data_IF_904264721231
#
_entry.id   IF_904264721231
#
_cell.length_a   1.000
_cell.length_b   1.000
_cell.length_c   1.000
_cell.angle_alpha   90.00
_cell.angle_beta   90.00
_cell.angle_gamma   90.00
#
_symmetry.space_group_name_H-M   'P 1'
#
loop_
_entity.id
_entity.type
_entity.pdbx_description
1 polymer ?
#
# COMPACT_ATOMS: atom_id res chain seq x y z
N UNK A 1 -2.14 -49.89 -14.58
CA UNK A 1 -1.93 -47.73 -13.82
C UNK A 1 -3.33 -47.83 -14.95
N UNK A 2 -4.08 -46.83 -15.08
CA UNK A 2 -5.74 -47.09 -15.79
C UNK A 2 -5.72 -45.62 -15.76
N UNK A 3 -6.46 -45.24 -16.78
CA UNK A 3 -6.46 -43.90 -17.91
C UNK A 3 -7.23 -43.17 -16.56
N UNK A 4 -7.60 -43.62 -15.52
CA UNK A 4 -8.00 -42.33 -14.32
C UNK A 4 -7.01 -41.54 -13.57
N UNK A 5 -6.01 -42.08 -13.43
CA UNK A 5 -4.79 -41.39 -12.82
C UNK A 5 -3.88 -40.57 -13.61
N UNK A 6 -4.05 -40.90 -15.07
CA UNK A 6 -3.38 -39.48 -16.25
C UNK A 6 -4.51 -38.76 -15.94
N UNK A 7 -5.69 -38.17 -16.03
CA UNK A 7 -5.98 -37.34 -15.89
C UNK A 7 -5.98 -36.51 -14.47
N UNK A 8 -6.01 -36.84 -13.24
CA UNK A 8 -5.38 -35.84 -12.49
C UNK A 8 -4.30 -35.29 -12.18
N UNK A 9 -3.04 -36.11 -12.88
CA UNK A 9 -2.03 -35.21 -13.07
C UNK A 9 -1.82 -34.12 -14.54
N UNK A 10 -2.96 -34.55 -15.57
CA UNK A 10 -2.52 -33.60 -16.50
C UNK A 10 -3.53 -31.94 -15.77
N UNK A 11 -4.38 -31.95 -14.81
CA UNK A 11 -5.60 -31.46 -14.23
C UNK A 11 -4.20 -30.70 -13.13
N UNK A 12 -3.71 -31.19 -12.32
CA UNK A 12 -3.22 -30.67 -11.38
C UNK A 12 -1.31 -29.84 -12.08
N UNK A 13 -1.07 -29.81 -13.43
CA UNK A 13 -0.12 -29.30 -13.95
C UNK A 13 -0.49 -28.47 -14.74
N UNK A 14 -1.84 -28.34 -15.23
CA UNK A 14 -3.02 -26.92 -15.60
C UNK A 14 -3.08 -25.95 -14.69
N UNK A 15 -2.88 -25.72 -13.72
CA UNK A 15 -3.72 -25.17 -12.45
C UNK A 15 -2.48 -24.36 -11.58
N UNK A 16 -0.96 -25.29 -12.18
CA UNK A 16 0.53 -24.59 -11.74
C UNK A 16 1.10 -23.94 -12.83
N UNK A 17 0.55 -23.89 -13.83
CA UNK A 17 1.32 -23.30 -15.26
C UNK A 17 0.40 -21.94 -15.45
N UNK A 18 -0.59 -21.22 -15.10
CA UNK A 18 -0.63 -19.65 -15.43
C UNK A 18 0.23 -18.52 -14.42
N UNK A 19 1.12 -18.98 -13.85
CA UNK A 19 1.97 -17.97 -13.37
C UNK A 19 3.64 -17.81 -14.41
N UNK A 20 3.36 -16.49 -15.02
CA UNK A 20 4.20 -16.21 -15.74
C UNK A 20 4.04 -16.52 -17.37
N UNK A 21 3.79 -15.48 -18.16
CA UNK A 21 4.31 -15.05 -19.86
C UNK A 21 3.51 -13.62 -19.97
N UNK A 22 4.38 -12.32 -19.74
CA UNK A 22 4.44 -11.25 -20.84
C UNK A 22 3.29 -10.69 -21.39
N UNK A 23 3.29 -9.58 -21.96
CA UNK A 23 3.94 -8.29 -21.55
C UNK A 23 3.19 -6.72 -21.31
N UNK A 24 3.66 -5.79 -21.42
CA UNK A 24 2.75 -4.20 -21.13
C UNK A 24 1.98 -4.11 -23.01
N UNK A 25 0.93 -4.27 -22.65
CA UNK A 25 0.43 -3.47 -23.38
C UNK A 25 -0.97 -2.88 -22.83
N UNK A 26 -1.72 -1.84 -23.59
CA UNK A 26 -2.44 -0.47 -22.49
C UNK A 26 -3.65 -1.59 -22.83
N UNK A 27 -4.81 -1.62 -21.93
CA UNK A 27 -6.19 -2.24 -21.97
C UNK A 27 -7.02 -0.98 -21.07
N UNK A 28 -7.79 -0.45 -21.50
CA UNK A 28 -9.13 0.16 -20.46
C UNK A 28 -9.29 -1.35 -20.05
N UNK A 29 -9.13 -1.75 -18.40
CA UNK A 29 -9.94 -2.90 -17.98
C UNK A 29 -11.46 -2.76 -17.75
N UNK A 30 -11.97 -3.91 -18.42
CA UNK A 30 -13.44 -3.84 -18.28
C UNK A 30 -14.34 -3.54 -16.57
N UNK A 31 -13.72 -2.88 -15.85
CA UNK A 31 -14.28 -2.49 -14.31
C UNK A 31 -15.05 -1.69 -14.96
N UNK A 32 -16.10 -1.60 -14.74
CA UNK A 32 -17.10 -0.64 -14.20
C UNK A 32 -16.75 0.51 -13.35
N UNK A 33 -16.46 0.10 -12.00
CA UNK A 33 -15.79 1.00 -11.34
C UNK A 33 -14.33 1.50 -11.26
N UNK A 34 -13.53 0.67 -11.84
CA UNK A 34 -12.21 1.53 -12.04
C UNK A 34 -12.33 3.06 -12.86
N UNK A 35 -13.12 2.79 -14.00
CA UNK A 35 -13.55 3.85 -15.07
C UNK A 35 -14.92 4.79 -14.55
N UNK A 36 -15.39 4.48 -13.92
CA UNK A 36 -16.32 5.78 -12.93
C UNK A 36 -15.82 6.37 -11.93
N UNK A 37 -14.94 5.62 -11.05
CA UNK A 37 -14.17 6.42 -9.57
C UNK A 37 -13.52 7.46 -10.09
N UNK A 38 -13.03 7.50 -10.84
CA UNK A 38 -12.49 8.78 -11.48
C UNK A 38 -12.73 10.32 -11.12
N UNK A 39 -14.29 10.10 -11.87
CA UNK A 39 -15.59 11.14 -12.00
C UNK A 39 -16.12 11.41 -10.85
N UNK A 40 -16.26 10.41 -9.81
CA UNK A 40 -17.73 10.11 -8.47
C UNK A 40 -16.66 9.90 -7.60
N UNK A 41 -17.21 10.42 -6.02
CA UNK A 41 -17.18 9.72 -5.13
C UNK A 41 -17.22 8.21 -4.87
N UNK A 42 -18.37 8.26 -5.43
CA UNK A 42 -18.95 6.73 -5.18
C UNK A 42 -19.77 5.98 -6.32
N UNK A 43 -19.31 4.67 -6.04
CA UNK A 43 -19.62 4.06 -7.19
C UNK A 43 -20.46 3.21 -6.80
N UNK A 44 -22.19 2.92 -7.08
CA UNK A 44 -23.16 2.43 -6.73
C UNK A 44 -23.73 1.46 -7.44
N UNK A 45 -23.83 -0.31 -7.52
CA UNK A 45 -24.53 -1.14 -8.53
C UNK A 45 -25.57 -0.68 -9.33
N UNK A 46 -25.78 -0.93 -10.33
CA UNK A 46 -26.64 -0.24 -11.31
C UNK A 46 -27.98 -1.75 -10.75
N UNK A 47 -29.30 -1.08 -10.40
CA UNK A 47 -30.37 -1.52 -10.17
C UNK A 47 -30.67 -1.38 -8.32
N UNK A 48 -31.18 -0.57 -7.88
CA UNK A 48 -31.65 -1.02 -6.82
C UNK A 48 -31.23 -1.50 -5.08
N UNK A 49 -30.60 -2.17 -5.32
CA UNK A 49 -29.77 -2.91 -4.05
C UNK A 49 -28.66 -2.64 -3.12
N UNK A 50 -29.29 -0.92 -3.17
CA UNK A 50 -28.58 -0.37 -2.48
C UNK A 50 -29.76 0.67 -1.51
N UNK A 51 -30.51 0.25 -0.67
CA UNK A 51 -31.73 0.68 -0.02
C UNK A 51 -31.12 3.10 0.00
N UNK A 52 -32.36 3.70 -0.54
CA UNK A 52 -32.39 5.06 -0.70
C UNK A 52 -31.85 5.57 0.63
N UNK A 53 -32.15 5.00 1.80
CA UNK A 53 -31.20 5.35 3.35
C UNK A 53 -29.81 5.03 3.51
N UNK A 54 -29.44 3.84 3.04
CA UNK A 54 -27.97 3.92 3.13
C UNK A 54 -27.13 4.68 2.11
N UNK A 55 -28.26 4.74 0.85
CA UNK A 55 -27.27 5.73 -0.22
C UNK A 55 -27.39 7.23 0.75
N UNK A 56 -27.81 7.33 1.24
CA UNK A 56 -28.15 9.18 1.92
C UNK A 56 -27.12 9.12 3.37
N UNK A 57 -27.62 7.74 3.55
CA UNK A 57 -25.77 7.55 4.72
C UNK A 57 -24.71 7.68 4.04
N UNK A 58 -24.13 7.05 3.22
CA UNK A 58 -22.63 7.34 2.24
C UNK A 58 -22.99 8.38 1.79
N UNK A 59 -23.68 8.84 1.49
CA UNK A 59 -23.33 10.57 0.53
C UNK A 59 -22.75 11.39 1.94
N UNK A 60 -23.70 11.15 3.08
CA UNK A 60 -23.67 12.29 3.88
C UNK A 60 -22.08 11.52 4.94
N UNK A 61 -21.45 10.65 4.55
CA UNK A 61 -20.55 10.03 4.90
C UNK A 61 -19.27 11.00 4.50
N UNK A 62 -19.33 10.57 2.69
CA UNK A 62 -18.44 11.09 2.24
C UNK A 62 -18.54 12.52 1.84
N UNK A 63 -19.69 13.46 2.05
CA UNK A 63 -19.54 14.91 2.17
C UNK A 63 -18.60 15.55 3.55
N UNK A 64 -18.71 15.01 4.45
CA UNK A 64 -18.09 15.07 6.03
C UNK A 64 -16.70 14.82 5.47
N UNK A 65 -16.45 13.43 5.07
CA UNK A 65 -14.85 13.33 4.48
C UNK A 65 -13.96 14.30 3.98
N UNK A 66 -14.95 15.05 2.61
CA UNK A 66 -14.33 16.02 1.68
C UNK A 66 -14.56 17.36 2.44
N UNK A 67 -15.40 17.90 3.43
CA UNK A 67 -15.21 19.06 4.72
C UNK A 67 -14.26 19.06 5.23
N UNK A 68 -13.95 17.36 5.89
CA UNK A 68 -12.71 17.49 6.53
C UNK A 68 -11.40 17.06 5.63
N UNK A 69 -10.74 17.86 4.55
CA UNK A 69 -9.68 17.27 4.15
C UNK A 69 -9.29 15.96 3.60
N UNK A 70 -10.37 14.95 3.87
CA UNK A 70 -9.89 13.65 4.05
C UNK A 70 -10.95 12.77 2.67
N UNK A 71 -11.10 13.36 1.10
CA UNK A 71 -11.71 12.94 0.26
C UNK A 71 -11.19 11.27 0.21
N UNK A 72 -12.25 10.17 0.29
CA UNK A 72 -11.74 8.78 0.16
C UNK A 72 -13.05 8.52 -0.80
N UNK A 73 -12.77 7.54 -1.87
CA UNK A 73 -13.93 7.33 -2.95
C UNK A 73 -13.92 5.85 -2.37
N UNK A 74 -15.20 5.26 -2.66
CA UNK A 74 -16.30 3.99 -2.32
C UNK A 74 -17.09 3.08 -3.39
N UNK A 75 -16.54 2.19 -3.88
CA UNK A 75 -17.22 1.02 -4.56
C UNK A 75 -17.77 0.38 -4.53
N UNK A 76 -19.20 -0.04 -4.27
CA UNK A 76 -20.08 -1.13 -3.81
C UNK A 76 -20.24 -1.92 -4.95
N UNK A 77 -19.93 -3.17 -4.58
CA UNK A 77 -20.12 -4.71 -5.27
C UNK A 77 -20.78 -5.34 -4.70
N UNK A 78 -22.19 -5.41 -5.14
CA UNK A 78 -23.34 -6.25 -4.49
C UNK A 78 -23.49 -7.54 -5.56
N UNK A 79 -23.42 -7.08 -7.23
CA UNK A 79 -23.75 -8.69 -7.50
C UNK A 79 -22.87 -8.75 -8.84
N UNK A 80 -22.07 -9.83 -9.21
CA UNK A 80 -21.34 -10.09 -10.57
C UNK A 80 -21.56 -9.30 -11.57
N UNK A 81 -22.64 -9.02 -12.02
CA UNK A 81 -22.87 -7.75 -12.90
C UNK A 81 -22.08 -6.10 -12.59
N UNK A 82 -21.61 -5.94 -11.60
CA UNK A 82 -21.13 -5.07 -10.90
C UNK A 82 -19.74 -4.82 -11.11
N UNK A 83 -18.92 -6.17 -11.55
CA UNK A 83 -18.00 -6.50 -11.89
C UNK A 83 -17.61 -6.87 -13.66
N UNK A 84 -18.25 -5.99 -14.01
CA UNK A 84 -18.38 -5.65 -15.64
C UNK A 84 -17.94 -7.57 -16.17
N UNK A 85 -16.91 -7.49 -17.06
CA UNK A 85 -16.77 -8.16 -17.75
C UNK A 85 -15.98 -9.78 -16.95
N UNK A 86 -15.67 -9.74 -16.23
CA UNK A 86 -15.55 -10.62 -15.26
C UNK A 86 -16.34 -11.56 -14.71
N UNK A 87 -17.65 -11.08 -15.75
CA UNK A 87 -18.65 -12.03 -14.81
C UNK A 87 -18.62 -13.76 -16.35
N UNK A 88 -18.37 -13.24 -17.27
CA UNK A 88 -18.23 -13.75 -18.31
C UNK A 88 -17.10 -15.37 -17.92
N UNK A 89 -16.39 -15.08 -17.04
CA UNK A 89 -15.99 -16.63 -16.53
C UNK A 89 -17.07 -17.84 -15.30
N UNK A 90 -17.95 -16.52 -14.69
CA UNK A 90 -18.94 -17.59 -13.99
C UNK A 90 -20.30 -17.92 -14.50
N UNK A 91 -20.78 -17.54 -15.90
CA UNK A 91 -22.21 -17.96 -16.41
C UNK A 91 -22.00 -18.79 -17.40
N UNK A 92 -20.64 -19.87 -17.69
CA UNK A 92 -20.42 -20.90 -18.09
C UNK A 92 -21.10 -22.63 -17.55
N UNK A 93 -22.19 -22.11 -17.07
CA UNK A 93 -22.21 -23.18 -16.54
C UNK A 93 -23.85 -23.52 -16.58
N UNK A 94 -24.71 -24.57 -17.23
CA UNK A 94 -25.98 -24.59 -17.64
C UNK A 94 -27.07 -24.97 -16.82
N UNK A 95 -28.26 -24.49 -16.97
CA UNK A 95 -28.92 -24.49 -16.34
C UNK A 95 -29.83 -25.60 -15.60
N UNK A 96 -29.61 -26.94 -16.34
CA UNK A 96 -30.21 -27.93 -16.19
C UNK A 96 -30.36 -29.07 -14.84
N UNK A 97 -29.19 -28.74 -14.25
CA UNK A 97 -28.96 -29.18 -13.20
C UNK A 97 -29.30 -29.02 -11.77
N UNK A 98 -30.38 -28.09 -11.71
CA UNK A 98 -30.47 -27.16 -10.44
C UNK A 98 -31.37 -28.19 -9.45
N UNK A 99 -32.34 -28.99 -9.91
CA UNK A 99 -33.20 -29.83 -9.13
C UNK A 99 -32.63 -31.36 -8.10
N UNK A 100 -31.99 -31.89 -9.35
CA UNK A 100 -30.93 -33.15 -8.47
C UNK A 100 -29.55 -32.64 -7.35
N UNK A 101 -28.88 -31.73 -7.28
CA UNK A 101 -28.44 -30.94 -7.08
C UNK A 101 -28.64 -30.68 -5.50
N UNK A 102 -29.73 -30.36 -5.35
CA UNK A 102 -29.78 -29.81 -3.67
C UNK A 102 -29.34 -30.81 -2.21
N UNK A 103 -29.67 -32.26 -2.31
CA UNK A 103 -28.58 -33.22 -1.56
C UNK A 103 -27.42 -33.79 -1.96
N UNK A 104 -26.88 -34.02 -2.31
CA UNK A 104 -25.59 -34.05 -2.88
C UNK A 104 -24.57 -33.28 -2.87
N UNK A 105 -25.21 -31.59 -2.83
CA UNK A 105 -24.81 -30.33 -2.82
C UNK A 105 -23.83 -29.97 -1.25
N UNK A 106 -24.98 -30.33 -0.75
CA UNK A 106 -24.07 -30.43 1.12
C UNK A 106 -23.16 -30.58 1.49
N UNK A 107 -23.15 -31.87 1.50
CA UNK A 107 -21.97 -33.23 1.34
C UNK A 107 -20.75 -32.47 0.50
N UNK A 108 -20.58 -32.68 -0.69
CA UNK A 108 -19.79 -32.14 -1.48
C UNK A 108 -19.60 -30.29 -0.67
N UNK A 109 -20.25 -29.45 -0.62
CA UNK A 109 -20.06 -28.02 -0.34
C UNK A 109 -19.26 -27.91 1.09
N UNK A 110 -20.00 -28.92 1.70
CA UNK A 110 -19.30 -28.81 2.87
C UNK A 110 -17.61 -29.59 3.04
N UNK A 111 -17.70 -30.63 2.18
CA UNK A 111 -16.01 -30.56 2.02
C UNK A 111 -15.57 -29.91 1.22
N UNK A 112 -15.92 -28.93 0.28
CA UNK A 112 -15.11 -27.95 -0.16
C UNK A 112 -15.22 -26.94 0.43
N UNK A 113 -15.67 -26.37 1.42
CA UNK A 113 -15.76 -25.61 2.51
C UNK A 113 -14.54 -26.16 3.80
N UNK A 114 -14.57 -27.23 3.94
CA UNK A 114 -13.38 -27.53 4.70
C UNK A 114 -11.99 -27.68 4.56
N UNK A 115 -12.13 -28.12 3.15
CA UNK A 115 -10.68 -27.87 2.29
C UNK A 115 -10.05 -26.71 2.09
N UNK A 116 -10.65 -25.65 1.52
CA UNK A 116 -10.93 -24.22 1.69
C UNK A 116 -10.28 -23.23 3.29
N UNK A 117 -11.33 -23.66 4.18
CA UNK A 117 -10.67 -23.70 5.77
C UNK A 117 -9.61 -24.22 5.85
N UNK A 118 -9.13 -25.22 5.72
CA UNK A 118 -8.26 -25.98 5.78
C UNK A 118 -6.64 -25.60 5.04
N UNK A 119 -6.81 -25.24 3.69
CA UNK A 119 -6.06 -24.56 2.46
C UNK A 119 -5.60 -23.21 3.20
N UNK A 120 -6.88 -22.02 3.67
CA UNK A 120 -6.64 -20.93 4.33
C UNK A 120 -6.16 -21.01 6.00
N UNK A 121 -6.26 -22.52 6.80
CA UNK A 121 -5.26 -22.33 8.14
C UNK A 121 -3.76 -22.68 7.65
N UNK A 122 -3.68 -23.17 6.72
CA UNK A 122 -2.08 -23.59 6.37
C UNK A 122 -1.44 -22.22 5.52
N UNK A 123 -2.29 -21.56 4.91
CA UNK A 123 -1.69 -19.92 4.47
C UNK A 123 -1.47 -19.49 5.76
N UNK A 124 -2.30 -19.33 6.48
CA UNK A 124 -1.73 -18.59 7.95
C UNK A 124 -0.80 -19.21 9.04
N UNK A 125 -0.43 -20.15 8.38
CA UNK A 125 0.49 -20.96 9.21
C UNK A 125 2.08 -21.06 8.79
N UNK A 126 1.90 -21.06 7.23
CA UNK A 126 3.30 -20.31 6.16
C UNK A 126 3.66 -19.34 6.83
N UNK A 127 5.39 -19.12 7.80
CA UNK A 127 5.55 -18.08 7.86
C UNK A 127 6.01 -17.16 6.52
N UNK A 128 5.15 -15.80 6.47
CA UNK A 128 5.39 -14.84 5.35
C UNK A 128 6.37 -15.27 5.59
N UNK A 129 7.21 -15.62 4.42
CA UNK A 129 8.72 -14.93 3.93
C UNK A 129 7.92 -13.88 2.88
N UNK A 130 7.85 -12.67 3.77
CA UNK A 130 7.88 -11.01 2.81
C UNK A 130 9.49 -11.06 2.92
N UNK A 131 9.93 -11.19 1.83
CA UNK A 131 11.34 -10.33 1.42
C UNK A 131 11.38 -8.90 1.95
N UNK A 132 10.74 -8.64 3.17
CA UNK A 132 11.77 -7.40 3.65
C UNK A 132 13.12 -7.28 3.09
N UNK A 133 13.30 -6.78 2.60
CA UNK A 133 14.53 -6.10 2.05
C UNK A 133 15.26 -5.18 3.25
N UNK A 134 15.90 -6.22 4.19
CA UNK A 134 16.43 -5.66 5.31
C UNK A 134 16.83 -4.26 5.19
N UNK A 135 16.86 -3.93 4.40
CA UNK A 135 16.77 -2.07 4.50
C UNK A 135 15.33 -1.11 4.74
N UNK A 136 15.12 -0.52 5.68
CA UNK A 136 13.64 0.05 5.82
C UNK A 136 13.65 0.98 4.65
N UNK A 137 14.55 1.69 4.31
CA UNK A 137 14.56 2.98 3.24
C UNK A 137 13.99 3.01 1.87
N UNK A 138 14.36 1.25 1.53
CA UNK A 138 14.47 1.05 0.34
C UNK A 138 12.94 0.43 0.08
N UNK A 139 12.16 -0.17 1.24
CA UNK A 139 10.52 -0.18 1.45
C UNK A 139 9.64 1.03 1.73
N UNK A 140 10.50 1.61 1.98
CA UNK A 140 9.65 2.76 1.76
C UNK A 140 9.68 4.14 1.31
N UNK A 141 10.64 4.73 0.84
CA UNK A 141 10.87 5.64 -0.74
C UNK A 141 10.34 5.48 -1.97
N UNK A 142 9.67 4.20 -2.16
CA UNK A 142 8.51 4.10 -3.46
C UNK A 142 7.24 5.06 -3.11
N UNK A 143 7.05 4.68 -1.76
CA UNK A 143 5.77 4.79 -1.72
C UNK A 143 5.66 6.88 -0.78
N UNK A 144 6.98 7.19 -0.43
CA UNK A 144 7.18 8.51 0.07
C UNK A 144 8.32 9.64 -0.47
N UNK A 145 8.40 10.40 -0.10
CA UNK A 145 9.92 11.25 -0.48
C UNK A 145 10.60 11.45 0.56
N UNK A 146 10.33 11.53 1.82
CA UNK A 146 11.05 11.34 3.25
C UNK A 146 11.19 10.10 3.61
N UNK A 147 12.52 8.99 3.85
CA UNK A 147 12.69 8.44 5.19
C UNK A 147 13.53 8.76 6.37
N UNK A 148 13.02 8.89 7.70
CA UNK A 148 13.46 9.71 8.60
C UNK A 148 14.01 8.33 9.56
N UNK A 149 14.85 8.48 10.79
CA UNK A 149 15.44 7.95 11.29
C UNK A 149 13.88 7.41 12.53
N UNK A 150 14.14 5.97 13.06
CA UNK A 150 12.94 5.62 13.56
C UNK A 150 13.34 5.49 15.16
N UNK A 151 14.36 5.28 15.44
CA UNK A 151 15.06 5.37 16.79
C UNK A 151 15.07 6.47 17.15
N UNK A 152 14.97 7.63 16.97
CA UNK A 152 15.69 9.19 17.11
C UNK A 152 15.06 9.81 16.47
N UNK A 153 13.65 10.66 17.07
CA UNK A 153 12.97 11.44 16.48
C UNK A 153 13.22 13.06 15.83
N UNK A 154 12.85 12.96 14.73
CA UNK A 154 13.46 14.65 13.86
C UNK A 154 12.32 15.62 14.78
N UNK A 155 12.43 16.42 15.09
CA UNK A 155 11.51 17.34 15.22
C UNK A 155 10.59 18.11 14.25
N UNK A 156 9.46 18.04 14.53
CA UNK A 156 8.25 17.93 13.68
C UNK A 156 8.05 19.40 12.76
N UNK A 157 8.38 20.75 13.48
CA UNK A 157 8.78 21.36 12.46
C UNK A 157 9.83 21.23 11.66
N UNK A 158 10.71 20.79 11.50
CA UNK A 158 11.83 20.45 10.20
C UNK A 158 11.41 19.26 9.43
N UNK A 159 10.96 18.26 10.32
CA UNK A 159 10.04 17.17 9.14
C UNK A 159 8.95 17.76 8.45
N UNK A 160 8.21 18.84 8.67
CA UNK A 160 7.33 19.33 7.89
C UNK A 160 7.71 20.55 6.96
N UNK A 161 9.26 20.75 7.67
CA UNK A 161 9.88 21.93 6.63
C UNK A 161 10.01 20.74 5.20
N UNK A 162 10.83 20.01 5.28
CA UNK A 162 11.30 18.72 4.74
C UNK A 162 10.44 18.30 3.64
N UNK A 163 8.79 17.90 4.04
CA UNK A 163 7.98 17.36 3.49
C UNK A 163 7.64 18.51 2.92
N UNK A 164 7.40 19.82 2.79
CA UNK A 164 6.56 20.81 2.12
C UNK A 164 7.55 20.83 0.65
N UNK A 165 8.87 21.36 1.25
CA UNK A 165 10.04 21.18 0.10
C UNK A 165 9.78 19.98 -1.30
N UNK A 166 9.99 19.12 -0.29
CA UNK A 166 9.89 17.67 -1.61
C UNK A 166 8.76 17.69 -2.19
N UNK A 167 7.60 18.08 -1.12
CA UNK A 167 6.58 18.38 -2.21
C UNK A 167 6.36 19.09 -3.28
N UNK A 168 7.08 20.46 -2.81
CA UNK A 168 7.05 21.50 -4.06
C UNK A 168 7.97 21.25 -5.13
N UNK A 169 9.03 20.63 -5.13
CA UNK A 169 10.03 19.75 -5.74
C UNK A 169 9.00 18.90 -6.98
N UNK A 170 8.62 17.89 -6.34
CA UNK A 170 7.39 17.23 -6.88
C UNK A 170 6.93 17.96 -7.90
N UNK A 171 5.58 18.82 -7.41
CA UNK A 171 4.86 19.19 -8.14
C UNK A 171 5.10 20.39 -9.15
N UNK A 172 6.79 20.50 -9.36
CA UNK A 172 7.28 21.57 -10.40
C UNK A 172 7.93 20.32 -11.21
N UNK A 173 7.76 19.22 -10.82
CA UNK A 173 8.65 17.73 -12.22
C UNK A 173 9.59 17.60 -11.81
N UNK A 174 10.30 17.80 -10.86
CA UNK A 174 11.55 17.36 -10.26
C UNK A 174 11.46 16.75 -8.77
N UNK A 175 11.37 15.58 -8.67
CA UNK A 175 10.63 14.76 -7.17
C UNK A 175 12.46 14.78 -6.84
N UNK A 176 12.16 14.87 -5.77
CA UNK A 176 13.45 14.12 -4.69
C UNK A 176 12.94 13.05 -3.36
N UNK A 177 13.49 12.15 -3.69
CA UNK A 177 13.78 10.96 -2.44
C UNK A 177 14.56 11.31 -1.79
N UNK A 178 14.51 11.84 -0.18
CA UNK A 178 15.43 11.47 1.00
C UNK A 178 15.69 10.99 1.77
N UNK A 179 16.67 10.20 2.21
CA UNK A 179 17.03 8.81 3.28
C UNK A 179 18.00 9.77 4.12
N UNK A 180 17.63 10.04 5.14
CA UNK A 180 18.06 10.57 6.51
C UNK A 180 18.54 9.74 7.57
N UNK A 181 19.58 8.86 7.54
CA UNK A 181 20.18 7.97 8.52
C UNK A 181 21.25 8.59 9.40
N UNK A 182 20.71 8.53 10.78
CA UNK A 182 21.10 8.95 11.83
C UNK A 182 21.98 7.83 12.59
N UNK A 183 21.90 6.18 12.49
CA UNK A 183 22.48 5.45 13.24
C UNK A 183 22.36 4.23 12.25
N UNK A 184 23.07 3.38 12.88
CA UNK A 184 23.28 2.33 11.73
C UNK A 184 22.35 1.34 12.26
N UNK A 185 20.66 1.65 13.02
CA UNK A 185 19.57 0.58 13.38
C UNK A 185 18.64 0.89 11.96
N UNK A 186 18.99 2.82 11.51
CA UNK A 186 18.39 3.48 10.15
C UNK A 186 18.46 2.23 8.90
N UNK A 187 19.24 1.80 9.10
CA UNK A 187 19.73 0.53 7.85
C UNK A 187 19.33 -0.72 7.49
N UNK A 188 18.88 -0.96 8.79
CA UNK A 188 18.32 -2.39 9.42
C UNK A 188 19.58 -3.49 9.49
N UNK A 189 19.62 -4.15 8.20
CA UNK A 189 20.39 -5.25 7.95
C UNK A 189 21.90 -4.33 6.99
N UNK A 190 21.94 -3.59 6.54
CA UNK A 190 22.87 -2.64 5.46
C UNK A 190 24.05 -2.19 6.55
N UNK A 191 23.60 -2.44 7.62
CA UNK A 191 24.89 -1.56 8.85
C UNK A 191 26.26 -1.33 8.03
N UNK A 192 26.91 -2.56 7.41
CA UNK A 192 28.10 -1.83 7.01
C UNK A 192 28.48 -1.05 6.00
N UNK A 193 26.90 -0.39 5.27
CA UNK A 193 27.11 1.53 4.63
C UNK A 193 27.18 2.22 5.68
N UNK A 194 26.85 2.29 6.92
CA UNK A 194 26.63 3.01 7.70
C UNK A 194 27.41 4.46 7.81
N UNK A 195 27.52 5.97 7.47
CA UNK A 195 28.63 6.69 7.37
C UNK A 195 29.11 6.32 5.82
N UNK A 196 28.97 5.67 4.82
CA UNK A 196 29.03 5.76 4.06
C UNK A 196 27.94 5.95 2.94
N UNK A 197 27.59 7.71 2.79
CA UNK A 197 26.86 8.01 1.77
C UNK A 197 26.69 7.72 0.56
N UNK A 198 27.39 7.87 -0.22
CA UNK A 198 27.97 7.92 -1.57
C UNK A 198 27.78 5.93 -2.01
N UNK A 199 28.34 5.09 -1.24
CA UNK A 199 28.15 3.40 -1.94
C UNK A 199 26.70 3.26 -1.59
N UNK A 200 26.21 3.79 -0.22
CA UNK A 200 24.70 3.65 0.23
C UNK A 200 23.63 4.16 -1.09
N UNK A 201 23.41 5.51 -1.29
CA UNK A 201 22.83 6.08 -2.71
C UNK A 201 23.11 5.30 -3.57
N UNK A 202 24.43 4.40 -4.10
CA UNK A 202 24.17 4.04 -5.06
C UNK A 202 23.64 2.35 -5.07
N UNK A 203 23.74 1.83 -4.09
CA UNK A 203 22.70 0.96 -3.28
C UNK A 203 21.15 1.26 -3.24
N UNK A 204 20.63 1.88 -2.53
CA UNK A 204 19.06 2.19 -1.95
C UNK A 204 19.09 2.53 -4.05
N UNK A 205 19.20 3.48 -4.67
CA UNK A 205 18.93 4.16 -5.69
C UNK A 205 18.82 2.96 -6.76
N UNK A 206 19.52 1.69 -7.01
CA UNK A 206 19.18 0.27 -7.77
C UNK A 206 18.04 -0.16 -7.32
N UNK A 207 17.76 -0.29 -5.99
CA UNK A 207 16.63 -1.09 -5.37
C UNK A 207 15.11 -0.34 -5.46
N UNK A 208 15.42 0.63 -5.53
CA UNK A 208 13.98 1.45 -5.63
C UNK A 208 14.00 2.45 -7.17
N UNK A 209 14.44 2.51 -8.06
CA UNK A 209 14.39 3.34 -9.07
C UNK A 209 13.10 2.81 -10.46
N UNK A 210 12.96 1.37 -9.87
CA UNK A 210 12.13 0.67 -11.16
C UNK A 210 10.60 1.02 -10.50
N UNK A 211 10.52 1.75 -9.14
CA UNK A 211 9.50 1.57 -7.91
C UNK A 211 9.29 2.74 -7.78
N UNK A 212 9.54 3.61 -8.49
CA UNK A 212 9.85 5.36 -8.25
C UNK A 212 9.20 6.01 -9.53
N UNK A 213 8.31 6.26 -9.66
CA UNK A 213 7.61 7.54 -10.55
C UNK A 213 8.89 8.26 -11.07
N UNK A 214 8.87 8.70 -12.60
CA UNK A 214 9.83 9.23 -12.89
C UNK A 214 11.54 9.34 -13.08
N UNK A 215 11.94 9.96 -13.16
CA UNK A 215 13.31 10.61 -13.01
C UNK A 215 13.74 11.22 -11.55
N UNK A 216 13.77 10.23 -10.21
CA UNK A 216 13.99 11.17 -8.88
C UNK A 216 15.18 11.18 -9.25
N UNK A 217 15.74 12.11 -7.93
CA UNK A 217 17.13 12.71 -7.40
C UNK A 217 17.04 11.91 -6.37
N UNK A 218 17.63 11.32 -5.64
CA UNK A 218 18.22 10.21 -4.43
C UNK A 218 18.87 11.46 -3.52
N UNK A 219 18.74 11.68 -2.46
CA UNK A 219 19.73 12.30 -1.62
C UNK A 219 19.52 11.60 -0.29
N UNK A 220 20.45 11.19 -0.17
CA UNK A 220 21.46 10.13 1.60
C UNK A 220 22.10 11.35 2.14
N UNK A 221 21.88 11.57 3.30
CA UNK A 221 22.45 12.40 4.28
C UNK A 221 22.65 11.65 5.87
N UNK A 222 23.83 11.80 5.67
CA UNK A 222 24.31 10.88 7.06
C UNK A 222 25.70 11.44 7.67
N UNK A 223 25.95 11.34 9.17
CA UNK A 223 27.01 11.66 9.91
C UNK A 223 27.98 11.85 9.01
N UNK A 224 28.29 10.87 7.88
CA UNK A 224 29.76 11.05 7.57
C UNK A 224 29.44 12.12 5.58
N UNK A 225 28.47 12.26 5.15
CA UNK A 225 28.07 13.35 4.63
C UNK A 225 27.00 13.22 3.76
N UNK A 226 27.09 13.39 2.50
CA UNK A 226 25.97 13.13 1.58
C UNK A 226 26.15 12.34 0.13
N UNK A 227 25.30 11.70 0.29
CA UNK A 227 25.13 10.40 -1.26
C UNK A 227 24.23 10.88 -2.43
N UNK A 228 24.14 11.32 -3.47
CA UNK A 228 23.50 11.31 -4.63
C UNK A 228 23.77 10.12 -5.20
N UNK A 229 22.18 9.97 -5.82
CA UNK A 229 22.12 9.21 -7.66
C UNK A 229 20.89 10.03 -8.06
N UNK A 230 20.97 9.49 -9.47
CA UNK A 230 19.47 10.33 -10.07
C UNK A 230 19.83 11.53 -10.55
N UNK A 231 18.51 11.96 -11.20
CA UNK A 231 18.23 13.33 -12.49
C UNK A 231 19.41 14.01 -11.90
N UNK A 232 19.25 14.86 -11.10
CA UNK A 232 20.30 16.05 -10.54
C UNK A 232 21.52 15.65 -9.64
N UNK A 233 21.90 13.96 -10.08
CA UNK A 233 23.35 13.73 -8.95
C UNK A 233 24.27 14.77 -9.64
N UNK A 234 24.97 15.17 -10.98
CA UNK A 234 26.05 14.99 -11.43
C UNK A 234 25.80 16.99 -11.55
N UNK A 235 24.76 17.63 -11.43
CA UNK A 235 24.66 18.84 -10.84
C UNK A 235 24.75 19.34 -9.25
N UNK A 236 24.66 18.63 -8.67
CA UNK A 236 24.12 18.20 -7.05
C UNK A 236 25.81 17.95 -6.70
N UNK A 237 27.42 17.34 -7.34
CA UNK A 237 28.04 16.99 -6.76
C UNK A 237 28.40 17.57 -5.83
N UNK A 238 28.85 19.25 -6.34
CA UNK A 238 29.93 20.14 -5.39
C UNK A 238 28.92 20.62 -4.16
N UNK A 239 27.58 20.39 -4.09
CA UNK A 239 27.18 20.87 -2.84
C UNK A 239 27.06 19.48 -2.13
N UNK A 240 26.89 18.16 -2.93
CA UNK A 240 27.29 17.03 -1.54
C UNK A 240 28.54 17.02 -0.81
N UNK A 241 29.27 17.30 -1.85
CA UNK A 241 31.05 17.63 -1.03
C UNK A 241 31.07 18.60 0.03
N UNK A 242 30.23 19.85 -0.40
CA UNK A 242 30.64 20.74 0.49
C UNK A 242 30.13 20.67 2.13
N UNK A 243 28.46 19.55 1.48
CA UNK A 243 27.73 19.44 3.09
C UNK A 243 28.56 18.50 3.95
N UNK A 244 28.77 18.61 5.58
CA UNK A 244 29.15 17.93 6.17
C UNK A 244 28.34 18.23 7.68
N UNK A 245 27.64 17.44 7.39
CA UNK A 245 27.00 17.13 8.74
C UNK A 245 27.40 16.74 9.93
N UNK A 246 28.64 15.96 9.93
CA UNK A 246 29.62 15.63 11.36
C UNK A 246 29.38 14.79 11.77
N UNK A 247 29.73 14.07 12.86
CA UNK A 247 29.36 11.99 13.30
C UNK A 247 29.01 13.05 14.44
N UNK A 248 28.55 13.82 15.16
CA UNK A 248 27.75 14.10 16.31
C UNK A 248 26.31 15.11 16.07
N UNK A 249 26.12 14.92 14.78
CA UNK A 249 24.79 15.48 14.15
C UNK A 249 23.90 14.54 14.63
N UNK A 250 22.43 15.37 15.51
CA UNK A 250 21.56 14.84 15.51
C UNK A 250 20.41 14.38 14.34
N UNK A 251 19.36 13.58 14.81
CA UNK A 251 18.92 13.79 13.59
C UNK A 251 17.77 14.88 13.09
N UNK A 252 17.70 15.25 13.58
CA UNK A 252 17.17 17.11 13.09
C UNK A 252 18.01 17.85 12.79
N UNK A 253 19.31 17.90 12.70
CA UNK A 253 20.27 18.74 12.21
C UNK A 253 20.66 17.80 10.58
N UNK A 254 20.63 16.48 10.63
CA UNK A 254 20.61 15.76 9.72
C UNK A 254 19.39 15.93 8.64
N UNK A 255 18.29 16.12 9.21
CA UNK A 255 16.82 17.02 7.94
C UNK A 255 17.53 17.91 7.80
N UNK A 256 18.53 18.92 8.84
CA UNK A 256 18.02 20.51 8.16
C UNK A 256 18.72 20.69 6.91
N UNK A 257 20.15 19.93 7.28
CA UNK A 257 21.08 19.43 6.25
C UNK A 257 20.25 19.18 5.00
N UNK A 258 19.90 17.88 4.93
CA UNK A 258 18.98 17.49 3.87
C UNK A 258 18.07 18.51 2.95
N UNK A 259 17.24 19.50 3.93
CA UNK A 259 16.47 20.67 3.53
C UNK A 259 17.62 21.53 2.71
N UNK A 260 18.48 22.31 3.49
CA UNK A 260 19.80 23.43 2.60
C UNK A 260 19.63 22.36 1.68
N UNK A 261 20.34 20.76 1.65
CA UNK A 261 21.29 20.15 0.49
C UNK A 261 20.04 20.32 -1.04
N UNK A 262 18.99 19.82 -0.82
CA UNK A 262 18.11 19.65 -1.55
C UNK A 262 17.68 21.36 -2.47
N UNK A 263 17.58 22.26 -1.68
CA UNK A 263 17.60 23.35 -2.26
C UNK A 263 18.76 23.82 -2.62
N UNK A 264 20.25 23.78 -2.18
CA UNK A 264 21.11 23.72 -3.35
C UNK A 264 21.46 23.25 -4.08
N UNK A 265 21.33 21.82 -4.39
CA UNK A 265 20.94 20.86 -5.45
C UNK A 265 20.00 21.34 -6.64
N UNK A 266 18.75 21.43 -6.11
CA UNK A 266 17.65 21.84 -7.23
C UNK A 266 18.24 23.67 -8.02
N UNK A 267 18.88 24.30 -7.24
CA UNK A 267 19.13 25.50 -7.80
C UNK A 267 20.77 25.33 -8.52
N UNK A 268 21.74 24.30 -7.96
CA UNK A 268 22.53 24.10 -9.14
C UNK A 268 22.30 23.30 -10.49
N UNK A 269 21.10 22.79 -10.50
CA UNK A 269 20.15 21.99 -11.74
C UNK A 269 19.60 23.07 -12.64
N UNK A 270 19.63 23.78 -11.90
CA UNK A 270 18.82 25.22 -12.84
C UNK A 270 17.50 25.22 -12.26
N UNK A 271 16.85 24.63 -10.94
CA UNK A 271 15.45 24.64 -10.85
C UNK A 271 15.37 25.10 -9.25
N UNK A 272 15.84 26.23 -9.09
CA UNK A 272 15.56 27.05 -7.62
C UNK A 272 14.19 26.43 -7.00
N UNK A 273 14.41 25.82 -5.63
CA UNK A 273 12.76 25.87 -5.25
C UNK A 273 13.29 26.93 -3.85
N UNK A 274 11.84 27.29 -3.37
CA UNK A 274 11.40 28.39 -2.51
C UNK A 274 12.31 28.14 -0.88
N UNK A 275 13.01 28.65 -0.35
CA UNK A 275 13.19 28.67 0.92
C UNK A 275 11.92 28.59 1.48
N UNK A 276 11.61 27.41 2.04
CA UNK A 276 10.94 26.97 3.07
C UNK A 276 11.12 27.07 4.80
N UNK A 277 10.57 27.85 5.07
CA UNK A 277 10.77 28.08 7.02
C UNK A 277 10.33 26.98 7.29
N UNK A 278 11.15 26.89 8.61
CA UNK A 278 10.38 25.79 9.77
C UNK A 278 8.54 26.49 10.18
N UNK A 279 7.49 25.84 9.72
CA UNK A 279 6.45 25.87 10.49
C UNK A 279 6.43 25.43 11.94
N UNK A 280 6.19 26.41 12.61
CA UNK A 280 6.01 25.72 14.13
C UNK A 280 4.74 24.90 14.05
N UNK A 281 5.09 23.94 15.33
CA UNK A 281 3.81 22.81 15.27
C UNK A 281 3.00 23.50 15.11
N UNK A 282 1.75 22.87 14.74
CA UNK A 282 0.30 23.69 14.52
C UNK A 282 -0.45 22.65 15.47
N UNK A 283 -0.79 23.17 16.16
CA UNK A 283 -1.45 22.37 17.54
C UNK A 283 -2.41 21.43 17.58
N UNK A 284 -1.96 20.22 17.69
CA UNK A 284 -2.63 19.48 16.51
C UNK A 284 -3.81 19.15 17.85
N UNK A 285 -5.19 19.13 17.34
CA UNK A 285 -6.28 19.15 17.79
C UNK A 285 -6.64 17.40 18.46
N UNK A 286 -7.01 17.13 19.49
CA UNK A 286 -6.85 15.86 19.95
C UNK A 286 -7.67 14.77 18.86
N UNK A 287 -7.07 13.73 18.25
CA UNK A 287 -7.81 13.15 17.15
C UNK A 287 -8.58 11.88 18.07
N UNK A 288 -9.98 11.99 18.38
CA UNK A 288 -10.96 11.14 18.49
C UNK A 288 -11.17 10.21 17.63
N UNK A 289 -10.35 10.01 16.76
CA UNK A 289 -10.44 9.24 15.35
C UNK A 289 -10.01 7.79 15.43
N UNK A 290 -9.05 7.64 16.23
CA UNK A 290 -7.89 6.70 16.20
C UNK A 290 -8.77 5.53 17.59
N UNK A 291 -9.22 6.03 18.13
CA UNK A 291 -10.47 5.20 19.46
C UNK A 291 -11.74 4.83 18.75
N UNK A 292 -12.46 5.34 17.90
CA UNK A 292 -13.47 5.18 17.12
C UNK A 292 -13.10 4.18 16.25
N UNK A 293 -11.93 4.08 15.26
CA UNK A 293 -11.44 2.90 14.69
C UNK A 293 -11.90 1.72 15.25
N UNK A 294 -10.86 1.25 16.33
CA UNK A 294 -10.24 0.44 16.79
C UNK A 294 -11.16 -0.31 17.68
N UNK A 295 -12.54 0.80 18.08
CA UNK A 295 -13.88 0.27 18.54
C UNK A 295 -14.72 -0.49 17.70
N UNK A 296 -14.67 0.03 16.09
CA UNK A 296 -14.93 -0.42 15.25
C UNK A 296 -14.88 -1.81 14.42
N UNK A 297 -13.78 -2.08 14.47
CA UNK A 297 -12.86 -3.02 14.29
C UNK A 297 -13.27 -4.29 15.56
N UNK A 298 -13.00 -3.98 17.03
CA UNK A 298 -13.94 -4.57 17.98
C UNK A 298 -15.00 -4.83 18.10
N UNK A 299 -16.01 -3.95 17.39
CA UNK A 299 -17.46 -4.60 17.36
C UNK A 299 -17.88 -5.53 15.95
N UNK A 300 -17.27 -5.18 15.21
CA UNK A 300 -17.22 -5.99 14.02
C UNK A 300 -16.63 -7.49 14.46
N UNK A 301 -15.66 -7.38 14.76
CA UNK A 301 -15.13 -9.21 15.46
C UNK A 301 -16.19 -9.57 15.59
N UNK A 302 -16.39 -8.69 17.54
CA UNK A 302 -17.92 -9.43 18.32
C UNK A 302 -19.02 -9.76 17.39
N UNK A 303 -19.27 -9.24 15.83
CA UNK A 303 -20.53 -8.97 15.30
C UNK A 303 -20.40 -10.65 14.51
N UNK A 304 -19.49 -10.53 13.91
CA UNK A 304 -18.82 -11.70 13.46
C UNK A 304 -19.17 -12.97 14.48
N UNK A 305 -18.56 -13.24 15.55
CA UNK A 305 -18.38 -14.69 16.46
C UNK A 305 -20.12 -14.41 16.75
N UNK A 306 -21.20 -13.14 16.99
CA UNK A 306 -23.03 -13.40 17.42
C UNK A 306 -23.10 -14.60 16.12
N UNK A 307 -23.33 -13.68 14.99
CA UNK A 307 -23.48 -14.26 13.68
C UNK A 307 -23.43 -15.80 13.39
N UNK A 308 -21.70 -16.37 13.93
CA UNK A 308 -21.70 -17.53 13.66
C UNK A 308 -22.13 -18.63 14.49
N UNK A 309 -22.30 -18.13 15.79
CA UNK A 309 -23.08 -18.62 16.76
C UNK A 309 -24.67 -19.21 16.55
N UNK A 310 -25.41 -17.69 16.34
CA UNK A 310 -26.75 -17.94 15.84
C UNK A 310 -26.71 -19.06 14.56
N UNK A 311 -26.05 -18.89 13.49
CA UNK A 311 -26.22 -20.10 12.59
C UNK A 311 -25.88 -21.44 12.82
N UNK A 312 -25.11 -21.36 13.80
CA UNK A 312 -24.43 -22.99 14.05
C UNK A 312 -25.86 -23.24 15.28
N UNK A 313 -26.24 -22.57 15.93
CA UNK A 313 -27.47 -22.34 16.72
C UNK A 313 -28.86 -23.27 15.48
N UNK A 314 -29.14 -22.46 14.85
CA UNK A 314 -30.35 -22.88 13.78
C UNK A 314 -30.07 -24.29 13.10
N UNK A 315 -28.48 -24.58 12.59
CA UNK A 315 -28.31 -25.68 12.56
C UNK A 315 -28.62 -26.49 12.91
N UNK A 316 -28.13 -27.08 14.68
CA UNK A 316 -28.96 -27.58 15.33
C UNK A 316 -30.05 -27.97 15.61
N UNK A 317 -31.48 -27.07 15.53
CA UNK A 317 -32.45 -27.24 15.81
C UNK A 317 -33.01 -27.66 14.48
N UNK A 318 -32.49 -27.26 13.22
CA UNK A 318 -33.03 -28.38 12.32
C UNK A 318 -32.43 -29.62 12.25
N UNK A 319 -31.51 -29.95 13.05
CA UNK A 319 -30.85 -31.50 12.86
C UNK A 319 -32.45 -31.78 13.97
N UNK A 320 -32.32 -31.63 14.92
CA UNK A 320 -32.98 -31.90 16.14
C UNK A 320 -34.76 -32.39 15.41
N UNK A 321 -35.15 -31.46 14.58
CA UNK A 321 -36.30 -31.58 13.93
C UNK A 321 -36.45 -32.32 13.31
N UNK A 322 -35.40 -33.45 12.38
CA UNK A 322 -35.19 -34.23 11.76
C UNK A 322 -35.46 -35.47 12.10
#
# INVERSE_FOLDING_TARGET
>A
MTLRTARLITCLLATALVALAAPAATWADADPASDYLPGFDSYLPYGNTVAKPTQGQLDRLLKIARDRGRPFKVAVIATPTDLGAVTSLFNKLDDGDRALACDRVTLRTARLITCLLATALVALAAPAATWADADPASDYLPGFDSYLPYGNTVAKPTQGQLDRLLKIARDRGRPFKVAVIATPTDLGAVTSLFNKPKPYAKFLYREIKALVQGEATLVVVMPGGVGLEGQDAAAGRQVAAATRPGPKATPTQLASDAVTTVEKIAAASGHPLPQVKPVAPATAAPSHGHRLFVWLVVAGALFGVAVALLLRARAIQRAAAR
#
